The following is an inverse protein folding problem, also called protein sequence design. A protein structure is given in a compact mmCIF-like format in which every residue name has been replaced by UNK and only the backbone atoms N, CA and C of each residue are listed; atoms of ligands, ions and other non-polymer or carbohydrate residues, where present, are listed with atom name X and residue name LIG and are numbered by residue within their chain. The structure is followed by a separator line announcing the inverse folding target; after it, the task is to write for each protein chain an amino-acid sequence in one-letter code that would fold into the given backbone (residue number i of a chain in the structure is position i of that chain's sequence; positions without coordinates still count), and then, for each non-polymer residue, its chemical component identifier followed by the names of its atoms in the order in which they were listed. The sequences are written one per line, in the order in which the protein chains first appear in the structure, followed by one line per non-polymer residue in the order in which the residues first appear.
data_IF_360910141953
#
_entry.id   IF_360910141953
#
_cell.length_a   1.000
_cell.length_b   1.000
_cell.length_c   1.000
_cell.angle_alpha   90.00
_cell.angle_beta   90.00
_cell.angle_gamma   90.00
#
_symmetry.space_group_name_H-M   'P 1'
#
loop_
_entity.id
_entity.type
_entity.pdbx_description
1 polymer ?
#
# COMPACT_ATOMS: atom_id res chain seq x y z
N UNK A 1 23.88 -71.91 -14.87
CA UNK A 1 24.61 -71.07 -13.76
C UNK A 1 23.12 -70.47 -13.11
N UNK A 2 22.76 -71.14 -12.22
CA UNK A 2 23.20 -71.04 -10.57
C UNK A 2 23.32 -70.26 -10.40
N UNK A 3 23.11 -69.25 -9.16
CA UNK A 3 21.73 -69.68 -8.26
C UNK A 3 21.77 -68.55 -7.26
N UNK A 4 20.60 -68.11 -7.06
CA UNK A 4 19.43 -68.00 -5.67
C UNK A 4 20.54 -66.66 -4.53
N UNK A 5 19.75 -65.78 -4.13
CA UNK A 5 20.01 -64.59 -3.38
C UNK A 5 20.65 -64.43 -1.90
N UNK A 6 21.22 -63.54 -1.48
CA UNK A 6 21.66 -63.41 -0.16
C UNK A 6 21.08 -62.41 0.58
N UNK A 7 19.79 -62.54 1.81
CA UNK A 7 19.39 -61.71 2.69
C UNK A 7 20.85 -61.74 3.66
N UNK A 8 20.84 -60.64 4.34
CA UNK A 8 20.80 -59.93 6.30
C UNK A 8 20.09 -59.15 6.65
N UNK A 9 19.18 -58.71 7.27
CA UNK A 9 18.96 -58.99 8.38
C UNK A 9 19.75 -57.48 8.89
N UNK A 10 19.94 -56.06 9.58
CA UNK A 10 18.55 -55.99 10.12
C UNK A 10 19.14 -55.49 11.46
N UNK A 11 18.68 -53.92 11.43
CA UNK A 11 18.68 -53.08 12.71
C UNK A 11 17.96 -52.34 13.61
N UNK A 12 16.75 -53.08 14.15
CA UNK A 12 16.39 -52.18 14.38
C UNK A 12 16.86 -50.89 16.02
N UNK A 13 16.43 -49.58 15.89
CA UNK A 13 16.55 -48.74 16.89
C UNK A 13 15.21 -48.25 16.88
N UNK A 14 14.56 -48.55 18.10
CA UNK A 14 13.34 -47.20 18.31
C UNK A 14 13.72 -47.02 19.69
N UNK A 15 13.07 -46.12 19.84
CA UNK A 15 12.84 -45.20 21.39
C UNK A 15 13.48 -43.86 21.41
N UNK A 16 12.64 -42.63 21.51
CA UNK A 16 12.88 -41.56 21.97
C UNK A 16 12.31 -40.49 21.13
N UNK A 17 10.65 -40.97 21.43
CA UNK A 17 10.07 -39.73 22.84
C UNK A 17 10.15 -38.11 22.27
N UNK A 18 9.75 -37.39 21.97
CA UNK A 18 8.42 -36.69 21.96
C UNK A 18 9.03 -35.10 22.69
N UNK A 19 8.84 -34.14 22.14
CA UNK A 19 8.92 -32.71 22.49
C UNK A 19 8.34 -32.04 21.36
N UNK A 20 7.49 -31.57 20.79
CA UNK A 20 6.39 -30.77 21.60
C UNK A 20 6.76 -29.47 22.27
N UNK A 21 7.10 -28.17 21.22
CA UNK A 21 7.68 -27.31 22.20
C UNK A 21 6.07 -26.60 21.43
N UNK A 22 4.91 -26.70 21.67
CA UNK A 22 3.87 -25.67 21.81
C UNK A 22 3.95 -24.38 22.83
N UNK A 23 4.65 -23.31 22.59
CA UNK A 23 4.73 -22.22 22.98
C UNK A 23 2.77 -21.72 23.52
N UNK A 24 2.77 -22.37 24.55
CA UNK A 24 1.41 -21.77 25.75
C UNK A 24 1.76 -21.07 26.08
N UNK A 25 1.26 -19.42 26.15
CA UNK A 25 1.83 -18.43 27.29
C UNK A 25 0.57 -18.82 28.10
N UNK A 26 0.37 -19.69 29.58
CA UNK A 26 -0.13 -19.52 30.07
C UNK A 26 0.11 -18.10 30.84
N UNK A 27 -1.78 -17.73 30.32
CA UNK A 27 -2.45 -16.69 31.62
C UNK A 27 -2.12 -16.96 33.04
N UNK A 28 -1.01 -16.13 33.74
CA UNK A 28 -1.34 -16.61 35.36
C UNK A 28 -2.20 -15.09 35.82
N UNK A 29 -3.42 -15.26 36.60
CA UNK A 29 -4.30 -14.46 37.30
C UNK A 29 -3.94 -14.62 39.09
N UNK A 30 -3.35 -13.73 39.36
CA UNK A 30 -3.22 -12.94 40.71
C UNK A 30 -3.98 -12.01 40.78
N UNK A 31 -4.79 -11.86 41.69
CA UNK A 31 -5.86 -10.96 42.07
C UNK A 31 -5.13 -10.24 43.21
N UNK A 32 -5.52 -8.74 43.46
CA UNK A 32 -6.25 -8.36 44.68
C UNK A 32 -5.34 -7.46 45.41
N UNK A 33 -4.79 -6.44 45.26
CA UNK A 33 -4.54 -4.92 46.51
C UNK A 33 -4.22 -3.25 46.08
N UNK A 34 -5.02 -3.30 45.96
CA UNK A 34 -5.18 -1.88 46.45
C UNK A 34 -3.91 -0.08 46.00
N UNK A 35 -4.64 0.64 45.54
CA UNK A 35 -4.52 2.05 46.14
C UNK A 35 -3.63 3.09 45.09
N UNK A 36 -4.21 3.92 44.14
CA UNK A 36 -4.17 5.11 43.93
C UNK A 36 -3.33 5.57 43.21
N UNK A 37 -3.70 6.34 41.79
CA UNK A 37 -3.54 6.89 41.24
C UNK A 37 -3.74 7.75 40.01
N UNK A 38 -4.98 7.54 39.40
CA UNK A 38 -5.56 7.48 37.86
C UNK A 38 -4.56 8.32 37.08
N UNK A 39 -3.89 7.52 36.15
CA UNK A 39 -3.34 7.72 35.28
C UNK A 39 -4.69 7.38 33.97
N UNK A 40 -5.13 7.70 33.49
CA UNK A 40 -6.07 7.11 31.77
C UNK A 40 -5.02 7.21 31.00
N UNK A 41 -4.72 6.05 30.58
CA UNK A 41 -4.28 5.49 29.55
C UNK A 41 -5.45 6.11 28.39
N UNK A 42 -5.35 7.64 27.85
CA UNK A 42 -5.91 7.59 26.74
C UNK A 42 -5.89 6.71 25.89
N UNK A 43 -7.15 5.75 25.36
CA UNK A 43 -7.42 4.86 24.20
C UNK A 43 -6.70 5.85 23.19
N UNK A 44 -5.65 5.28 22.25
CA UNK A 44 -5.26 5.64 21.22
C UNK A 44 -6.56 6.14 19.86
N UNK A 45 -7.23 6.11 20.58
CA UNK A 45 -8.35 6.66 19.36
C UNK A 45 -8.42 8.12 19.17
N UNK A 46 -8.00 8.94 19.64
CA UNK A 46 -8.13 10.12 19.11
C UNK A 46 -6.76 11.19 18.39
N UNK A 47 -6.31 9.81 17.55
CA UNK A 47 -5.51 10.62 16.62
C UNK A 47 -4.31 10.85 17.02
N UNK A 48 -3.16 11.39 16.10
CA UNK A 48 -2.04 12.03 16.37
C UNK A 48 -0.79 11.31 16.31
N UNK A 49 0.89 11.51 16.57
CA UNK A 49 1.60 11.00 16.67
C UNK A 49 1.66 9.98 17.35
N UNK A 50 1.82 8.52 16.97
CA UNK A 50 2.41 7.53 17.82
C UNK A 50 3.96 7.52 18.59
N UNK A 51 4.12 7.71 19.49
CA UNK A 51 5.16 8.15 20.70
C UNK A 51 5.23 9.62 20.48
N UNK A 52 5.65 9.75 19.81
CA UNK A 52 6.36 11.46 19.25
C UNK A 52 5.90 11.85 18.07
N UNK A 53 5.79 13.54 17.33
CA UNK A 53 5.47 13.90 16.44
C UNK A 53 7.13 13.94 16.02
N UNK A 54 7.51 13.42 14.60
CA UNK A 54 8.54 12.78 14.28
C UNK A 54 9.11 14.72 13.98
N UNK A 55 10.69 14.46 14.16
CA UNK A 55 11.31 16.44 13.95
C UNK A 55 11.42 16.35 12.18
N UNK A 56 10.44 17.22 11.91
CA UNK A 56 10.44 17.46 10.46
C UNK A 56 11.43 19.02 10.02
N UNK A 57 11.76 19.16 10.97
CA UNK A 57 12.61 20.57 10.65
C UNK A 57 13.85 20.40 10.55
N UNK A 58 14.93 19.88 11.26
CA UNK A 58 15.70 18.99 11.52
C UNK A 58 16.96 20.21 11.91
N UNK A 59 16.55 21.47 12.41
CA UNK A 59 17.94 22.62 12.45
C UNK A 59 16.63 23.50 13.35
N UNK A 60 16.20 23.01 14.21
CA UNK A 60 16.11 23.59 15.98
C UNK A 60 16.86 23.09 17.14
N UNK A 61 18.43 23.10 16.88
CA UNK A 61 18.94 23.00 18.21
C UNK A 61 19.35 24.28 18.46
N UNK A 62 18.45 24.00 20.09
CA UNK A 62 19.25 25.11 20.97
C UNK A 62 19.73 26.56 20.71
N UNK A 63 18.87 27.24 19.96
CA UNK A 63 20.12 28.98 20.57
C UNK A 63 19.93 29.48 21.93
N UNK A 64 20.97 28.80 22.73
CA UNK A 64 21.64 29.18 23.58
C UNK A 64 23.09 28.29 24.23
N UNK A 65 24.02 29.45 23.91
CA UNK A 65 24.99 30.03 24.57
C UNK A 65 26.43 29.51 23.62
N UNK A 66 26.29 30.77 23.59
CA UNK A 66 27.84 31.52 22.69
C UNK A 66 29.26 31.35 23.99
N UNK A 67 30.35 31.10 23.22
CA UNK A 67 31.50 31.94 23.69
C UNK A 67 32.28 31.70 22.71
N UNK A 68 33.47 32.56 22.76
CA UNK A 68 33.59 33.36 21.02
C UNK A 68 35.44 33.01 20.90
N UNK A 69 36.09 32.97 19.93
CA UNK A 69 37.07 33.05 19.62
C UNK A 69 37.26 34.32 18.61
N UNK A 70 38.46 35.19 19.05
CA UNK A 70 38.59 35.79 17.92
C UNK A 70 39.25 35.25 16.66
N UNK A 71 39.47 35.84 15.52
CA UNK A 71 39.67 37.57 15.00
C UNK A 71 41.03 37.99 14.22
N UNK A 72 40.40 38.05 13.15
CA UNK A 72 41.55 38.98 11.75
C UNK A 72 42.43 37.95 11.09
N UNK A 73 43.28 38.75 9.92
CA UNK A 73 42.29 39.61 8.70
C UNK A 73 42.60 38.99 7.26
N UNK A 74 41.23 39.16 6.57
CA UNK A 74 42.09 40.13 5.24
C UNK A 74 42.58 39.88 4.28
N UNK A 75 42.10 39.51 2.84
CA UNK A 75 42.63 39.36 1.49
C UNK A 75 41.41 39.93 0.86
N UNK A 76 41.44 40.93 0.07
CA UNK A 76 40.42 41.38 -1.14
C UNK A 76 40.40 41.05 -2.29
N UNK A 77 40.20 40.99 -3.51
CA UNK A 77 39.97 41.21 -5.12
C UNK A 77 39.41 39.49 -5.45
N UNK A 78 38.60 40.01 -6.65
CA UNK A 78 38.28 41.27 -7.45
C UNK A 78 37.02 40.78 -8.11
N UNK A 79 36.18 41.57 -8.58
CA UNK A 79 35.00 41.08 -9.09
C UNK A 79 35.29 41.46 -10.91
N UNK A 80 34.87 40.34 -11.49
CA UNK A 80 34.78 40.55 -13.14
C UNK A 80 33.60 40.13 -13.50
N UNK A 81 32.72 40.93 -14.27
CA UNK A 81 31.45 41.03 -15.13
C UNK A 81 32.48 40.11 -16.21
N UNK A 82 31.22 38.80 -16.55
CA UNK A 82 31.23 38.43 -17.52
C UNK A 82 30.12 38.66 -18.30
N UNK A 83 29.50 40.13 -18.95
CA UNK A 83 28.37 40.31 -19.92
C UNK A 83 28.11 39.04 -20.62
N UNK A 84 27.26 38.03 -20.58
CA UNK A 84 26.63 37.41 -21.72
C UNK A 84 25.31 37.68 -21.70
N UNK A 85 24.66 38.75 -22.97
CA UNK A 85 23.72 39.23 -23.30
C UNK A 85 22.78 37.70 -23.46
N UNK A 86 21.78 37.60 -22.34
CA UNK A 86 20.56 37.10 -22.82
C UNK A 86 19.62 37.59 -23.71
N UNK A 87 19.73 36.98 -24.73
CA UNK A 87 17.94 37.54 -25.36
C UNK A 87 16.54 37.16 -24.48
N UNK A 88 16.27 38.45 -24.70
CA UNK A 88 14.83 38.58 -23.72
C UNK A 88 13.74 37.92 -24.83
N UNK A 89 13.56 36.88 -24.91
CA UNK A 89 11.99 36.06 -25.51
C UNK A 89 12.07 34.89 -24.56
N UNK A 90 10.72 34.58 -24.05
CA UNK A 90 10.12 33.52 -23.25
C UNK A 90 10.44 32.97 -22.47
N UNK A 91 10.23 34.12 -21.01
CA UNK A 91 9.76 34.31 -19.83
C UNK A 91 8.73 33.42 -19.94
N UNK A 92 8.75 31.74 -19.58
CA UNK A 92 7.71 31.18 -19.72
C UNK A 92 6.65 31.55 -18.51
N UNK A 93 5.13 31.91 -18.79
CA UNK A 93 4.48 32.10 -17.60
C UNK A 93 4.44 31.09 -16.95
N UNK A 94 4.42 31.14 -15.48
CA UNK A 94 3.87 30.04 -14.75
C UNK A 94 2.94 28.75 -15.19
N UNK A 95 2.79 27.57 -15.64
CA UNK A 95 1.46 27.24 -16.12
C UNK A 95 0.57 27.41 -15.14
N UNK A 96 -1.10 27.79 -15.71
CA UNK A 96 -1.77 28.09 -14.31
C UNK A 96 -1.73 26.62 -13.64
N UNK A 97 -2.11 26.77 -12.32
CA UNK A 97 -1.65 25.84 -11.37
C UNK A 97 -2.78 24.90 -11.51
N UNK A 98 -3.65 24.40 -11.97
CA UNK A 98 -4.69 23.80 -12.05
C UNK A 98 -4.58 22.58 -11.38
N UNK A 99 -5.73 21.79 -10.80
CA UNK A 99 -5.70 20.49 -9.72
C UNK A 99 -5.02 19.48 -10.66
N UNK A 100 -4.51 18.76 -9.83
CA UNK A 100 -3.12 17.52 -10.16
C UNK A 100 -3.71 16.56 -10.74
N UNK A 101 -3.83 15.91 -11.80
CA UNK A 101 -4.13 15.33 -13.31
C UNK A 101 -3.36 13.49 -12.56
N UNK A 102 -4.67 12.34 -12.96
CA UNK A 102 -4.18 11.34 -12.55
C UNK A 102 -5.01 10.63 -13.44
N UNK A 103 -3.92 9.15 -13.83
CA UNK A 103 -4.34 8.23 -14.39
C UNK A 103 -4.49 7.07 -13.75
N UNK A 104 -5.19 5.81 -13.88
CA UNK A 104 -5.01 4.64 -13.21
C UNK A 104 -4.99 3.22 -14.10
N UNK A 105 -4.09 2.17 -14.02
CA UNK A 105 -4.64 1.30 -14.20
C UNK A 105 -4.88 -0.22 -13.53
N UNK A 106 -5.55 -0.87 -14.26
CA UNK A 106 -6.00 -1.97 -12.91
C UNK A 106 -5.48 -3.41 -14.02
N UNK A 107 -4.71 -3.59 -13.56
CA UNK A 107 -3.67 -4.58 -13.86
C UNK A 107 -4.65 -6.03 -13.22
N UNK A 108 -5.55 -6.03 -12.23
CA UNK A 108 -6.17 -7.00 -11.97
C UNK A 108 -7.82 -7.31 -12.95
N UNK A 109 -8.30 -6.62 -13.94
CA UNK A 109 -8.59 -6.31 -14.65
C UNK A 109 -7.77 -7.03 -16.25
N UNK A 110 -6.87 -6.28 -16.45
CA UNK A 110 -6.10 -7.00 -17.79
C UNK A 110 -4.92 -7.63 -16.86
N UNK A 111 -4.75 -8.82 -16.22
CA UNK A 111 -3.96 -9.28 -15.72
C UNK A 111 -2.88 -10.35 -16.48
N UNK A 112 -3.28 -10.87 -17.75
CA UNK A 112 -2.35 -11.28 -19.22
C UNK A 112 -1.61 -10.29 -19.48
N UNK A 113 -1.85 -8.59 -19.24
CA UNK A 113 -0.69 -7.71 -19.84
C UNK A 113 -0.10 -6.90 -18.71
N UNK A 114 -0.63 -7.35 -17.40
CA UNK A 114 0.76 -7.38 -16.06
C UNK A 114 1.35 -8.39 -16.16
N UNK A 115 1.03 -9.77 -16.48
CA UNK A 115 2.19 -10.07 -16.84
C UNK A 115 3.34 -10.18 -18.06
N UNK A 116 2.39 -10.12 -19.09
CA UNK A 116 3.63 -9.47 -20.21
C UNK A 116 4.42 -8.18 -19.79
N UNK A 117 3.70 -7.36 -18.90
CA UNK A 117 4.48 -6.14 -18.18
C UNK A 117 5.58 -6.88 -17.69
N UNK A 118 5.57 -7.63 -16.28
CA UNK A 118 6.44 -8.11 -15.28
C UNK A 118 7.61 -8.72 -16.18
N UNK A 119 7.64 -9.44 -17.56
CA UNK A 119 8.27 -10.17 -18.44
C UNK A 119 9.11 -9.47 -18.91
N UNK A 120 8.66 -8.35 -19.43
CA UNK A 120 9.08 -6.95 -19.93
C UNK A 120 10.30 -6.14 -18.83
N UNK A 121 9.92 -6.26 -17.71
CA UNK A 121 10.57 -5.33 -16.67
C UNK A 121 11.50 -6.29 -16.11
N UNK A 122 11.25 -7.27 -16.11
CA UNK A 122 12.47 -8.52 -15.75
C UNK A 122 13.37 -8.92 -16.64
N UNK A 123 13.54 -8.96 -17.80
CA UNK A 123 14.13 -9.19 -19.02
C UNK A 123 14.95 -7.52 -19.15
N UNK A 124 14.54 -6.51 -19.33
CA UNK A 124 15.31 -5.19 -19.37
C UNK A 124 16.26 -4.81 -17.88
N UNK A 125 16.34 -5.89 -16.88
CA UNK A 125 17.13 -6.02 -16.19
C UNK A 125 17.30 -4.94 -14.68
N UNK A 126 15.47 -4.53 -14.96
CA UNK A 126 15.03 -3.49 -13.22
C UNK A 126 15.15 -4.03 -12.20
N UNK A 127 15.74 -3.52 -10.98
CA UNK A 127 15.81 -4.33 -9.95
C UNK A 127 14.76 -4.38 -9.11
N UNK A 128 13.83 -5.23 -8.85
CA UNK A 128 13.03 -5.74 -7.53
C UNK A 128 12.52 -7.15 -7.01
N UNK A 129 12.13 -6.96 -6.15
CA UNK A 129 12.02 -8.26 -5.44
C UNK A 129 10.51 -9.22 -6.05
N UNK A 130 11.45 -10.24 -6.29
CA UNK A 130 10.58 -10.83 -7.57
C UNK A 130 9.53 -11.63 -6.62
N UNK A 131 8.26 -11.39 -6.68
CA UNK A 131 7.20 -12.32 -6.43
C UNK A 131 6.53 -12.82 -8.07
N UNK A 132 6.15 -14.44 -7.83
CA UNK A 132 5.24 -14.52 -8.81
C UNK A 132 4.24 -14.82 -8.80
N UNK A 133 3.41 -13.59 -9.55
CA UNK A 133 1.68 -13.94 -9.88
C UNK A 133 1.25 -15.25 -10.68
N UNK A 134 1.82 -15.68 -11.18
CA UNK A 134 1.24 -17.12 -12.28
C UNK A 134 0.40 -18.26 -11.87
N UNK A 135 -0.33 -18.36 -12.28
CA UNK A 135 -1.63 -19.59 -11.76
C UNK A 135 -2.27 -18.88 -10.73
N UNK A 136 -2.67 -17.15 -10.84
CA UNK A 136 -3.47 -16.58 -10.20
C UNK A 136 -4.99 -17.41 -10.30
N UNK A 137 -5.42 -17.65 -8.97
CA UNK A 137 -7.21 -17.96 -9.03
C UNK A 137 -8.38 -17.12 -8.20
N UNK A 138 -9.06 -16.93 -8.63
CA UNK A 138 -9.84 -15.74 -8.24
C UNK A 138 -11.06 -16.57 -7.95
N UNK A 139 -11.14 -16.21 -6.70
CA UNK A 139 -12.54 -17.43 -5.91
C UNK A 139 -13.73 -15.73 -5.59
N UNK A 140 -14.44 -15.86 -6.11
CA UNK A 140 -15.73 -15.10 -5.49
C UNK A 140 -16.56 -15.97 -4.40
N UNK A 141 -16.78 -14.81 -3.48
CA UNK A 141 -17.86 -15.69 -2.37
C UNK A 141 -19.00 -14.51 -2.48
N UNK A 142 -20.28 -15.24 -2.51
CA UNK A 142 -20.99 -14.46 -2.83
C UNK A 142 -22.22 -14.79 -1.71
N UNK A 143 -23.05 -14.26 -0.89
CA UNK A 143 -24.26 -14.38 -0.47
C UNK A 143 -25.38 -14.80 -1.24
N UNK A 144 -26.38 -14.93 -0.38
CA UNK A 144 -27.93 -15.09 -1.00
C UNK A 144 -28.28 -14.01 -1.79
N UNK A 145 -28.96 -13.88 -2.99
CA UNK A 145 -29.15 -12.82 -3.93
C UNK A 145 -28.21 -12.05 -4.98
N UNK A 146 -26.56 -13.35 -5.07
CA UNK A 146 -25.29 -13.23 -5.70
C UNK A 146 -24.82 -11.61 -5.16
N UNK A 147 -25.18 -11.51 -4.24
CA UNK A 147 -24.46 -10.05 -3.26
C UNK A 147 -22.57 -10.50 -3.02
N UNK A 148 -21.94 -9.73 -3.27
CA UNK A 148 -20.47 -10.06 -2.91
C UNK A 148 -20.10 -10.04 -1.32
N UNK A 149 -19.26 -11.11 -0.48
CA UNK A 149 -19.15 -11.23 0.64
C UNK A 149 -18.09 -10.34 1.25
N UNK A 150 -18.10 -8.91 1.35
CA UNK A 150 -16.94 -8.85 2.15
C UNK A 150 -16.09 -9.32 3.29
N UNK A 151 -14.68 -9.25 3.16
CA UNK A 151 -14.01 -9.72 4.24
C UNK A 151 -14.41 -11.18 5.23
N UNK A 152 -14.71 -12.12 4.04
CA UNK A 152 -14.78 -14.02 4.44
C UNK A 152 -13.65 -13.87 4.57
N UNK A 153 -13.43 -14.66 5.44
CA UNK A 153 -11.93 -15.80 5.53
C UNK A 153 -11.96 -16.65 4.67
N UNK A 154 -11.41 -17.00 3.87
CA UNK A 154 -11.12 -18.09 2.84
C UNK A 154 -9.74 -19.02 3.12
N UNK A 155 -9.90 -20.02 3.43
CA UNK A 155 -9.12 -21.28 3.72
C UNK A 155 -8.68 -21.71 2.78
N UNK A 156 -7.51 -21.89 2.15
CA UNK A 156 -6.71 -22.29 0.79
C UNK A 156 -6.42 -23.68 1.38
N UNK A 157 -5.98 -24.61 0.75
CA UNK A 157 -5.72 -26.07 0.85
C UNK A 157 -4.75 -26.54 -0.25
N UNK A 158 -3.91 -26.93 -0.19
CA UNK A 158 -3.30 -28.44 -1.12
C UNK A 158 -3.43 -30.05 -0.96
N UNK A 159 -3.95 -30.44 -1.04
CA UNK A 159 -4.88 -31.46 -0.22
C UNK A 159 -5.07 -31.04 0.57
N UNK A 160 -4.78 -31.91 2.03
CA UNK A 160 -4.50 -31.84 3.57
C UNK A 160 -4.09 -30.54 3.97
N UNK A 161 -3.08 -29.89 3.68
CA UNK A 161 -2.17 -29.13 3.93
C UNK A 161 -3.00 -27.49 3.84
N UNK A 162 -3.03 -26.92 5.23
CA UNK A 162 -3.42 -25.51 4.63
C UNK A 162 -2.71 -24.74 4.54
N UNK A 163 -2.58 -24.02 2.91
CA UNK A 163 -1.63 -23.10 2.80
C UNK A 163 -1.48 -21.39 3.38
N UNK A 164 -2.88 -21.15 2.85
CA UNK A 164 -3.00 -19.60 3.67
C UNK A 164 -4.39 -19.30 3.80
N UNK A 165 -4.88 -18.61 4.40
CA UNK A 165 -6.18 -17.45 5.03
C UNK A 165 -6.10 -16.74 4.43
N UNK A 166 -6.82 -16.15 3.21
CA UNK A 166 -7.14 -14.82 3.14
C UNK A 166 -8.66 -14.58 2.93
N UNK A 167 -8.36 -12.72 3.17
CA UNK A 167 -9.88 -12.65 3.46
C UNK A 167 -10.17 -12.17 2.08
N UNK A 168 -11.85 -11.89 1.71
CA UNK A 168 -12.02 -11.37 0.53
C UNK A 168 -12.27 -10.12 0.71
N UNK A 169 -12.23 -9.36 -0.34
CA UNK A 169 -11.74 -7.37 -0.76
C UNK A 169 -14.04 -7.36 -0.66
N UNK A 170 -13.92 -6.04 -0.93
CA UNK A 170 -15.27 -5.56 -1.25
C UNK A 170 -15.80 -6.07 -2.03
N UNK A 171 -14.83 -6.09 -3.14
CA UNK A 171 -16.35 -7.17 -4.63
C UNK A 171 -15.91 -8.58 -4.03
N UNK A 172 -16.18 -9.14 -2.71
CA UNK A 172 -16.06 -10.31 -2.70
C UNK A 172 -15.13 -11.57 -2.93
N UNK A 173 -14.25 -11.04 -3.53
CA UNK A 173 -12.92 -11.70 -4.07
C UNK A 173 -11.78 -11.63 -3.39
N UNK A 174 -11.45 -13.33 -3.22
CA UNK A 174 -9.99 -13.57 -2.88
C UNK A 174 -8.75 -13.55 -4.10
N UNK A 175 -7.78 -13.70 -4.00
CA UNK A 175 -6.90 -13.82 -5.63
C UNK A 175 -5.41 -14.18 -4.91
N UNK A 176 -5.80 -15.83 -4.94
CA UNK A 176 -4.77 -16.55 -4.74
C UNK A 176 -3.50 -17.18 -6.04
N UNK A 177 -1.92 -16.80 -5.60
CA UNK A 177 -1.21 -16.92 -6.37
C UNK A 177 -0.16 -18.06 -5.99
N UNK A 178 -0.51 -19.34 -6.42
CA UNK A 178 0.19 -20.24 -5.81
C UNK A 178 1.58 -20.48 -5.59
N UNK A 179 2.10 -19.63 -6.92
CA UNK A 179 3.95 -19.93 -6.69
C UNK A 179 4.13 -18.57 -5.80
N UNK A 180 3.81 -17.57 -5.32
CA UNK A 180 4.08 -16.31 -4.33
C UNK A 180 3.91 -16.95 -3.12
N UNK A 181 3.24 -18.38 -2.65
CA UNK A 181 3.19 -19.06 -1.67
C UNK A 181 3.99 -20.55 -1.40
N UNK A 182 4.53 -20.45 -2.70
CA UNK A 182 5.74 -21.88 -2.77
C UNK A 182 4.60 -23.09 -2.71
N UNK A 183 3.89 -22.86 -3.32
CA UNK A 183 2.74 -24.00 -3.86
C UNK A 183 2.73 -24.70 -5.28
N UNK A 184 2.84 -25.40 -5.46
CA UNK A 184 2.56 -26.21 -7.45
C UNK A 184 1.56 -27.24 -7.59
N UNK A 185 0.51 -27.32 -6.60
CA UNK A 185 -0.38 -28.01 -6.73
C UNK A 185 -1.22 -27.97 -8.37
N UNK A 186 -1.79 -29.08 -8.71
CA UNK A 186 -2.59 -29.23 -9.65
C UNK A 186 -3.60 -28.57 -9.62
N UNK A 187 -4.06 -28.58 -8.90
CA UNK A 187 -6.00 -28.06 -7.89
C UNK A 187 -5.77 -28.03 -6.65
N UNK A 188 -6.38 -26.60 -5.87
CA UNK A 188 -6.36 -26.50 -4.71
C UNK A 188 -7.53 -26.65 -4.36
N UNK A 189 -8.00 -26.52 -2.78
CA UNK A 189 -9.34 -26.48 -2.40
C UNK A 189 -9.75 -25.17 -1.60
N UNK A 190 -10.54 -24.23 -1.26
CA UNK A 190 -11.23 -23.20 -0.95
C UNK A 190 -12.19 -23.42 -0.24
N UNK A 191 -12.06 -22.66 1.21
CA UNK A 191 -12.91 -23.50 2.03
C UNK A 191 -13.98 -22.07 2.89
N UNK A 192 -15.16 -21.27 2.63
CA UNK A 192 -15.65 -20.59 3.53
C UNK A 192 -17.04 -21.06 4.23
N UNK A 193 -16.95 -20.56 5.58
CA UNK A 193 -18.07 -21.13 6.25
C UNK A 193 -18.85 -22.41 6.08
N UNK A 194 -17.85 -23.47 6.21
CA UNK A 194 -18.13 -25.08 5.74
C UNK A 194 -18.81 -25.51 4.36
N UNK A 195 -18.50 -24.25 3.13
CA UNK A 195 -18.64 -24.83 2.18
C UNK A 195 -17.59 -24.89 1.38
N UNK A 196 -17.08 -25.25 0.41
CA UNK A 196 -15.80 -25.39 -0.46
C UNK A 196 -16.14 -25.65 -1.85
N UNK A 197 -15.07 -24.87 -2.74
CA UNK A 197 -14.67 -24.69 -4.00
C UNK A 197 -13.29 -25.60 -4.20
N UNK A 198 -13.32 -26.00 -5.73
CA UNK A 198 -11.77 -26.33 -6.06
C UNK A 198 -11.51 -25.63 -7.43
N UNK A 199 -10.04 -25.23 -7.35
CA UNK A 199 -10.07 -24.51 -8.68
C UNK A 199 -8.69 -25.32 -8.86
N UNK A 200 -8.20 -25.37 -10.13
CA UNK A 200 -7.04 -25.41 -10.94
C UNK A 200 -5.97 -23.85 -11.13
N UNK A 201 -4.74 -24.10 -11.05
CA UNK A 201 -4.16 -22.37 -11.29
C UNK A 201 -4.42 -21.74 -12.56
N UNK A 202 -4.92 -20.41 -12.91
CA UNK A 202 -5.42 -19.87 -13.68
C UNK A 202 -6.73 -20.23 -13.93
N UNK A 203 -7.68 -20.47 -13.11
CA UNK A 203 -9.13 -20.49 -13.07
C UNK A 203 -9.89 -19.45 -11.97
N UNK A 204 -10.99 -19.51 -12.26
CA UNK A 204 -12.24 -18.75 -11.26
C UNK A 204 -13.23 -19.59 -10.60
N UNK A 205 -13.56 -19.67 -9.52
CA UNK A 205 -14.20 -20.51 -8.72
C UNK A 205 -15.50 -19.69 -8.27
N UNK A 206 -16.32 -19.98 -7.57
CA UNK A 206 -17.90 -19.31 -6.69
C UNK A 206 -17.72 -20.23 -5.86
N UNK A 207 -18.12 -19.53 -4.26
CA UNK A 207 -18.66 -20.22 -3.38
C UNK A 207 -19.94 -19.29 -2.80
N UNK A 208 -21.14 -19.83 -2.75
CA UNK A 208 -22.30 -19.74 -2.79
C UNK A 208 -22.47 -19.75 -0.81
N UNK A 209 -22.74 -18.66 -0.10
CA UNK A 209 -23.26 -18.99 0.92
C UNK A 209 -24.91 -18.72 0.90
N UNK A 210 -25.03 -19.84 1.79
CA UNK A 210 -26.99 -19.57 2.39
C UNK A 210 -27.34 -18.76 3.28
N UNK A 211 -26.43 -17.41 3.29
CA UNK A 211 -26.89 -16.71 4.52
C UNK A 211 -27.12 -14.95 3.79
N UNK A 212 -27.69 -14.35 4.57
CA UNK A 212 -28.10 -12.70 3.78
C UNK A 212 -26.32 -12.06 4.62
N UNK A 213 -26.31 -11.19 4.28
CA UNK A 213 -24.76 -10.37 4.44
C UNK A 213 -25.87 -8.82 4.38
N UNK A 214 -24.68 -8.33 4.92
CA UNK A 214 -25.03 -7.13 5.31
C UNK A 214 -23.69 -6.58 5.85
N UNK A 215 -22.60 -5.69 4.84
CA UNK A 215 -21.52 -5.16 5.31
C UNK A 215 -21.94 -3.88 6.08
N UNK A 216 -20.71 -3.66 6.77
CA UNK A 216 -20.79 -2.26 7.52
C UNK A 216 -19.98 -1.24 6.25
N UNK A 217 -21.08 -0.26 6.31
CA UNK A 217 -20.43 1.14 5.68
C UNK A 217 -19.03 1.77 6.87
N UNK A 218 -18.00 1.14 6.73
CA UNK A 218 -16.89 1.19 7.47
C UNK A 218 -15.85 1.59 6.41
N UNK A 219 -15.61 2.43 6.77
CA UNK A 219 -13.92 2.46 6.01
C UNK A 219 -12.14 2.82 6.70
N UNK A 220 -11.34 2.48 7.02
CA UNK A 220 -10.01 2.36 7.54
C UNK A 220 -8.99 3.11 6.06
N UNK A 221 -8.45 3.89 6.41
CA UNK A 221 -7.80 4.82 5.18
C UNK A 221 -6.69 4.84 5.45
N UNK A 222 -5.65 4.08 5.18
CA UNK A 222 -4.02 4.20 5.42
C UNK A 222 -3.40 4.98 4.32
N UNK A 223 -3.05 6.15 4.91
CA UNK A 223 -2.17 7.22 3.99
C UNK A 223 -0.74 6.89 3.99
N UNK A 224 0.00 6.10 3.43
CA UNK A 224 1.38 6.15 3.13
C UNK A 224 2.39 6.75 2.25
N UNK A 225 3.03 8.06 3.16
CA UNK A 225 3.84 8.95 2.22
C UNK A 225 5.01 9.12 2.48
N UNK A 226 5.72 9.22 1.24
CA UNK A 226 7.21 9.32 1.07
C UNK A 226 7.63 10.68 1.69
N UNK A 227 8.00 11.10 2.14
CA UNK A 227 8.80 13.03 2.84
C UNK A 227 9.98 12.80 2.54
N UNK A 228 10.89 12.12 1.71
CA UNK A 228 12.19 12.76 0.95
C UNK A 228 12.01 14.02 0.35
N UNK A 229 13.38 14.20 0.23
CA UNK A 229 13.17 16.33 -0.51
C UNK A 229 12.89 15.82 -1.64
N UNK A 230 12.76 14.89 -2.78
CA UNK A 230 12.44 14.94 -4.10
C UNK A 230 11.00 15.09 -3.73
N UNK A 231 10.03 14.77 -2.70
CA UNK A 231 8.42 14.91 -3.11
C UNK A 231 8.34 16.08 -2.41
N UNK A 232 8.82 17.17 -2.62
CA UNK A 232 8.89 18.32 -1.62
C UNK A 232 7.48 19.24 -2.49
N UNK A 233 7.64 19.63 -3.85
CA UNK A 233 7.20 20.19 -4.48
C UNK A 233 5.57 19.59 -4.71
N UNK A 234 5.89 18.14 -5.11
CA UNK A 234 4.39 16.74 -4.73
C UNK A 234 3.97 16.97 -3.83
N UNK A 235 4.31 16.84 -2.54
CA UNK A 235 3.95 17.05 -1.39
C UNK A 235 2.76 18.09 -1.02
N UNK A 236 3.32 19.35 -1.32
CA UNK A 236 2.92 20.56 -1.23
C UNK A 236 1.39 20.86 -2.36
N UNK A 237 1.40 20.31 -3.56
CA UNK A 237 0.40 19.67 -4.37
C UNK A 237 -0.62 18.64 -3.97
N UNK A 238 -0.16 17.67 -3.57
CA UNK A 238 -0.96 16.18 -3.07
C UNK A 238 -1.84 16.87 -1.90
N UNK A 239 -0.47 17.71 -0.48
CA UNK A 239 -1.47 17.94 0.07
C UNK A 239 -2.89 18.27 -0.02
N UNK A 240 -3.29 19.64 -0.68
CA UNK A 240 -4.37 19.92 -1.20
C UNK A 240 -5.28 18.91 -1.44
N UNK A 241 -5.14 17.88 -2.47
CA UNK A 241 -5.99 16.86 -2.78
C UNK A 241 -6.12 16.00 -1.86
N UNK A 242 -5.49 15.69 -0.98
CA UNK A 242 -6.03 14.50 0.02
C UNK A 242 -6.57 14.87 1.01
N UNK A 243 -6.60 16.49 1.58
CA UNK A 243 -7.40 16.63 1.99
C UNK A 243 -8.88 17.05 1.37
N UNK A 244 -8.78 17.31 0.60
CA UNK A 244 -10.10 17.41 -0.17
C UNK A 244 -11.08 16.15 -0.63
N UNK A 245 -9.91 14.93 -0.72
CA UNK A 245 -10.32 13.22 -0.57
C UNK A 245 -10.92 13.48 1.14
N UNK A 246 -10.12 13.37 1.98
CA UNK A 246 -10.44 13.13 3.06
C UNK A 246 -12.05 13.75 3.34
N UNK A 247 -12.29 15.21 2.98
CA UNK A 247 -13.66 15.66 2.98
C UNK A 247 -14.48 14.96 2.41
N UNK A 248 -14.32 14.81 0.99
CA UNK A 248 -15.04 14.08 0.61
C UNK A 248 -15.74 12.42 0.72
N UNK A 249 -14.73 11.96 0.54
CA UNK A 249 -14.84 10.41 1.33
C UNK A 249 -15.63 10.56 2.72
N UNK A 250 -15.67 11.46 3.85
CA UNK A 250 -16.70 11.55 4.94
C UNK A 250 -17.91 12.09 4.33
N UNK A 251 -17.99 13.10 3.51
CA UNK A 251 -19.41 13.17 2.69
C UNK A 251 -19.94 12.48 1.61
N UNK A 252 -19.23 11.06 1.42
CA UNK A 252 -19.70 10.69 0.50
C UNK A 252 -21.03 10.09 0.77
N UNK A 253 -21.82 9.57 2.05
CA UNK A 253 -22.49 9.23 2.58
C UNK A 253 -22.81 9.41 4.04
N UNK A 254 -23.43 9.67 4.59
CA UNK A 254 -23.69 10.01 6.13
C UNK A 254 -23.78 8.90 7.24
N UNK A 255 -23.63 7.74 6.36
CA UNK A 255 -23.62 6.74 7.02
C UNK A 255 -22.41 5.49 7.22
N UNK A 256 -21.56 6.17 6.82
CA UNK A 256 -19.99 5.81 6.24
C UNK A 256 -19.39 6.49 8.10
N UNK A 257 -18.85 5.64 8.64
CA UNK A 257 -17.86 5.71 9.77
C UNK A 257 -16.57 5.39 8.79
N UNK A 258 -15.86 6.84 8.99
CA UNK A 258 -14.76 6.64 8.27
C UNK A 258 -13.77 6.86 8.77
N UNK A 259 -12.23 6.32 9.14
CA UNK A 259 -11.38 6.84 10.44
C UNK A 259 -9.81 7.08 9.25
N UNK A 260 -9.15 7.68 9.64
CA UNK A 260 -7.63 7.82 8.56
C UNK A 260 -6.68 7.70 9.52
N UNK A 261 -5.38 6.91 8.94
CA UNK A 261 -4.21 7.35 9.74
C UNK A 261 -3.29 7.65 8.50
N UNK A 262 -1.92 8.05 9.02
CA UNK A 262 -0.88 8.46 8.10
C UNK A 262 0.43 7.55 8.51
N UNK A 263 1.60 6.96 7.43
CA UNK A 263 2.43 6.62 8.03
C UNK A 263 3.32 7.78 6.76
N UNK A 264 4.41 8.52 7.46
CA UNK A 264 5.27 9.22 6.97
C UNK A 264 6.52 8.63 7.10
N UNK A 265 7.45 8.34 5.87
CA UNK A 265 8.45 7.95 5.66
C UNK A 265 9.66 8.74 5.26
N UNK A 266 10.79 8.36 5.50
CA UNK A 266 12.18 8.60 4.96
C UNK A 266 12.88 7.67 4.51
N UNK A 267 13.96 8.21 4.41
CA UNK A 267 15.44 7.18 4.19
C UNK A 267 15.85 6.68 5.68
N UNK A 268 17.15 5.77 5.07
CA UNK A 268 17.66 5.30 6.01
C UNK A 268 18.92 6.67 6.28
N UNK A 269 19.11 6.94 7.97
CA UNK A 269 19.87 8.09 8.36
C UNK A 269 18.87 9.42 8.35
N UNK A 270 18.14 9.37 7.70
CA UNK A 270 17.30 11.07 8.30
C UNK A 270 17.28 10.90 9.65
N UNK A 271 16.19 11.86 10.16
CA UNK A 271 15.75 12.15 11.52
C UNK A 271 14.46 11.18 11.52
N UNK A 272 14.23 10.79 10.85
CA UNK A 272 13.32 9.77 11.58
C UNK A 272 13.27 8.54 9.97
N UNK A 273 13.56 7.28 10.15
CA UNK A 273 12.57 6.43 8.89
C UNK A 273 11.05 5.92 8.82
N UNK A 274 10.65 5.64 9.80
CA UNK A 274 9.44 6.17 9.82
C UNK A 274 8.16 6.87 11.03
N UNK A 275 6.91 7.48 10.97
CA UNK A 275 6.22 8.00 11.87
C UNK A 275 5.15 7.69 11.51
N UNK A 276 4.45 6.80 12.97
CA UNK A 276 2.74 6.81 12.65
C UNK A 276 2.35 8.20 13.27
N UNK A 277 1.18 7.93 12.37
CA UNK A 277 -0.18 9.07 13.03
C UNK A 277 -1.36 8.28 12.99
N UNK A 278 -1.75 8.09 14.49
CA UNK A 278 -3.02 6.70 14.70
C UNK A 278 -4.22 7.24 13.86
N UNK A 279 -5.30 6.56 13.78
CA UNK A 279 -6.24 6.48 12.87
C UNK A 279 -7.62 7.37 14.09
N UNK A 280 -7.93 8.56 13.07
CA UNK A 280 -8.98 9.43 13.78
C UNK A 280 -9.70 9.77 12.92
N UNK A 281 -11.20 9.78 13.16
CA UNK A 281 -12.51 9.88 12.48
C UNK A 281 -12.64 11.37 12.32
N UNK A 282 -11.82 12.24 13.01
CA UNK A 282 -11.62 13.68 12.58
C UNK A 282 -10.97 14.17 11.39
N UNK A 283 -11.58 14.28 10.35
CA UNK A 283 -10.64 14.87 9.20
C UNK A 283 -10.03 16.62 9.65
N UNK A 284 -10.00 17.09 10.28
CA UNK A 284 -9.70 18.09 10.37
C UNK A 284 -8.10 18.01 11.37
N UNK A 285 -8.46 16.97 12.46
CA UNK A 285 -6.89 16.22 13.16
C UNK A 285 -5.80 15.82 12.13
N UNK A 286 -6.61 14.74 11.62
CA UNK A 286 -5.97 14.73 10.31
C UNK A 286 -5.13 15.65 9.04
N UNK A 287 -5.76 16.28 8.83
CA UNK A 287 -5.54 17.37 8.07
C UNK A 287 -4.54 18.69 8.48
N UNK A 288 -4.53 18.78 9.76
CA UNK A 288 -3.28 19.22 10.88
C UNK A 288 -2.28 18.21 11.09
N UNK A 289 -2.33 17.15 11.23
CA UNK A 289 -1.36 16.27 11.14
C UNK A 289 -0.67 16.15 9.61
N UNK A 290 -1.58 16.33 8.84
CA UNK A 290 -1.06 16.14 7.29
C UNK A 290 -0.32 17.91 7.29
N UNK A 291 -0.65 18.93 7.17
CA UNK A 291 0.05 20.46 7.38
C UNK A 291 1.07 20.27 8.05
N UNK A 292 1.59 19.43 8.84
CA UNK A 292 2.74 19.11 9.41
C UNK A 292 3.86 18.68 9.11
N UNK A 293 3.83 17.94 7.39
CA UNK A 293 4.76 17.23 7.22
C UNK A 293 5.67 17.69 6.09
N UNK A 294 6.75 17.48 6.30
CA UNK A 294 7.42 18.64 5.25
C UNK A 294 8.85 17.56 4.54
N UNK A 295 8.82 18.06 3.31
CA UNK A 295 9.80 17.17 2.68
C UNK A 295 11.42 17.50 3.28
N UNK A 296 12.27 16.49 3.20
CA UNK A 296 13.70 16.82 4.26
C UNK A 296 14.15 15.66 3.53
N UNK A 297 15.41 15.28 3.64
CA UNK A 297 16.68 14.50 4.00
C UNK A 297 16.69 13.31 2.41
N UNK A 298 17.19 12.36 2.58
CA UNK A 298 17.05 11.71 1.02
C UNK A 298 18.82 11.71 0.03
N UNK A 299 18.67 11.40 -0.25
CA UNK A 299 19.77 11.27 -0.88
C UNK A 299 20.52 10.29 -2.25
N UNK A 300 21.75 9.64 -2.16
CA UNK A 300 21.69 8.09 -3.02
C UNK A 300 21.56 6.78 -2.23
N UNK A 301 20.96 6.89 -1.11
CA UNK A 301 20.43 6.31 0.14
C UNK A 301 18.65 5.83 -0.11
N UNK A 302 18.68 3.94 -0.59
CA UNK A 302 17.33 3.63 -0.51
C UNK A 302 16.03 3.96 0.36
N UNK A 303 14.94 4.28 -0.86
CA UNK A 303 14.09 4.64 0.24
C UNK A 303 13.42 3.57 1.11
N UNK A 304 12.09 3.82 1.95
CA UNK A 304 11.94 2.52 2.71
C UNK A 304 10.61 2.56 3.06
N UNK A 305 10.55 2.04 1.88
CA UNK A 305 8.69 1.55 1.35
C UNK A 305 8.85 0.15 1.99
N UNK A 306 9.69 -0.75 1.89
CA UNK A 306 9.47 -1.75 2.85
C UNK A 306 9.37 -1.38 4.36
N UNK A 307 9.79 -0.53 5.23
CA UNK A 307 9.43 -0.27 6.00
C UNK A 307 8.14 0.33 6.52
N UNK A 308 7.82 1.40 5.46
CA UNK A 308 6.69 2.13 5.62
C UNK A 308 5.32 0.99 5.37
N UNK A 309 5.42 0.57 4.34
CA UNK A 309 4.22 -0.74 4.34
C UNK A 309 4.35 -1.62 5.45
N UNK A 310 5.58 -2.26 6.34
CA UNK A 310 4.93 -2.99 7.33
C UNK A 310 4.67 -2.27 8.64
N UNK A 311 4.84 -0.64 8.94
CA UNK A 311 4.69 0.47 9.58
C UNK A 311 2.89 0.48 9.37
N UNK A 312 2.88 0.89 8.43
CA UNK A 312 1.28 1.42 7.80
C UNK A 312 0.00 -0.34 8.32
N UNK A 313 1.06 -1.15 8.02
CA UNK A 313 0.16 -2.77 8.56
C UNK A 313 -0.23 -2.95 9.68
N UNK A 314 1.25 -2.71 10.88
CA UNK A 314 1.49 -2.90 11.99
C UNK A 314 0.70 -1.56 12.89
N UNK A 315 0.06 -0.06 11.84
CA UNK A 315 -0.21 0.97 12.71
C UNK A 315 -1.42 0.34 13.87
N UNK A 316 -1.57 0.69 14.91
CA UNK A 316 -2.37 0.45 16.10
C UNK A 316 -3.59 1.27 15.04
N UNK A 317 -5.13 0.40 16.08
CA UNK A 317 -6.49 1.21 15.72
C UNK A 317 -6.44 0.66 13.92
N UNK A 318 -6.17 0.23 13.53
CA UNK A 318 -7.18 -0.60 12.67
C UNK A 318 -8.63 -1.23 13.24
N UNK A 319 -9.44 -1.88 12.58
CA UNK A 319 -10.51 -2.33 13.09
C UNK A 319 -10.12 -3.34 12.68
N UNK A 320 -11.32 -4.71 13.57
CA UNK A 320 -10.81 -5.81 13.28
C UNK A 320 -11.19 -6.37 11.62
N UNK A 321 -10.46 -6.78 10.92
CA UNK A 321 -9.83 -7.38 9.58
C UNK A 321 -11.59 -7.85 9.09
N UNK A 322 -12.14 -7.70 8.09
CA UNK A 322 -13.15 -7.71 7.46
C UNK A 322 -14.62 -7.22 8.26
N UNK A 323 -14.48 -6.06 9.04
CA UNK A 323 -15.58 -5.33 9.98
C UNK A 323 -15.66 -4.11 9.10
N UNK A 324 -14.42 -3.80 8.31
CA UNK A 324 -14.32 -2.08 7.17
C UNK A 324 -13.36 -2.43 6.02
N UNK A 325 -13.83 -1.70 5.16
CA UNK A 325 -13.28 -1.58 3.92
C UNK A 325 -12.23 -0.97 4.15
N UNK A 326 -10.83 -2.19 3.95
CA UNK A 326 -9.50 -1.39 4.44
C UNK A 326 -8.43 -1.25 3.80
N UNK A 327 -7.65 0.17 3.65
CA UNK A 327 -7.06 0.58 2.60
C UNK A 327 -5.64 1.46 2.21
N UNK A 328 -5.08 0.64 2.01
CA UNK A 328 -3.50 1.59 1.88
C UNK A 328 -3.37 2.79 0.88
N UNK A 329 -3.19 4.09 1.04
CA UNK A 329 -2.99 4.86 0.07
C UNK A 329 -1.34 5.18 0.20
N UNK A 330 -0.83 4.51 -1.04
CA UNK A 330 0.71 4.73 -0.70
C UNK A 330 1.24 5.66 -1.76
N UNK A 331 1.72 7.01 -1.65
CA UNK A 331 2.26 8.15 -2.29
C UNK A 331 3.81 8.02 -2.40
N UNK A 332 4.53 8.04 -3.30
CA UNK A 332 6.38 8.13 -3.41
C UNK A 332 6.72 8.22 -4.93
N UNK A 333 7.66 8.26 -5.07
CA UNK A 333 8.48 8.64 -6.26
C UNK A 333 9.92 7.36 -6.44
N UNK A 334 10.20 6.87 -5.57
CA UNK A 334 10.75 5.47 -5.61
C UNK A 334 10.29 4.21 -5.16
N UNK A 335 11.32 3.35 -5.42
CA UNK A 335 11.02 1.73 -4.75
C UNK A 335 12.18 1.93 -3.91
N UNK A 336 12.10 1.20 -2.69
CA UNK A 336 13.19 0.78 -1.96
C UNK A 336 14.00 -0.37 -3.13
N UNK A 337 15.38 -0.29 -2.31
CA UNK A 337 16.65 -0.69 -3.27
C UNK A 337 16.00 -2.23 -2.83
N UNK A 338 15.80 -3.10 -4.13
CA UNK A 338 15.83 -4.57 -4.04
C UNK A 338 16.55 -5.60 -3.34
N UNK A 339 17.72 -5.18 -3.42
CA UNK A 339 19.14 -5.91 -2.74
C UNK A 339 19.03 -6.19 -1.31
N UNK A 340 18.48 -4.71 -0.90
CA UNK A 340 18.84 -4.16 0.70
C UNK A 340 18.07 -5.47 1.42
N UNK A 341 18.80 -6.18 2.24
CA UNK A 341 18.19 -6.65 3.69
C UNK A 341 17.19 -6.22 4.48
N UNK A 342 16.01 -6.36 4.40
CA UNK A 342 15.14 -5.74 5.58
C UNK A 342 14.62 -6.54 6.24
N UNK A 343 13.89 -6.41 7.61
CA UNK A 343 13.04 -7.15 8.50
C UNK A 343 12.42 -7.42 7.85
N UNK A 344 10.81 -6.89 7.54
CA UNK A 344 9.98 -7.02 6.32
C UNK A 344 9.98 -6.50 5.27
N UNK A 345 9.95 -7.52 4.15
CA UNK A 345 10.15 -6.93 2.43
C UNK A 345 8.54 -6.74 2.15
N UNK A 346 8.45 -5.84 1.49
CA UNK A 346 7.44 -5.59 0.95
C UNK A 346 6.38 -6.53 0.30
N UNK A 347 7.30 -7.77 -0.12
CA UNK A 347 6.55 -9.19 -1.02
C UNK A 347 5.99 -9.56 0.75
N UNK A 348 6.64 -9.57 1.78
CA UNK A 348 6.01 -10.34 3.05
C UNK A 348 4.51 -9.33 3.32
N UNK A 349 4.94 -7.75 3.23
CA UNK A 349 3.29 -7.11 3.40
C UNK A 349 2.44 -7.14 2.35
N UNK A 350 2.29 -7.34 0.91
CA UNK A 350 1.70 -7.74 0.33
C UNK A 350 1.14 -9.32 0.69
N UNK A 351 1.34 -10.20 0.96
CA UNK A 351 0.84 -11.24 1.54
C UNK A 351 0.11 -10.97 2.59
N UNK A 352 0.92 -10.60 3.48
CA UNK A 352 -0.35 -9.73 4.80
C UNK A 352 -1.22 -9.04 4.82
N UNK A 353 -1.26 -7.81 3.77
CA UNK A 353 -2.29 -7.15 3.33
C UNK A 353 -3.29 -8.07 3.22
N UNK A 354 -3.16 -8.73 2.13
CA UNK A 354 -4.07 -9.97 1.05
C UNK A 354 -4.61 -10.82 2.17
N UNK A 355 -4.05 -11.61 3.17
CA UNK A 355 -4.74 -12.41 4.54
C UNK A 355 -5.75 -11.15 5.51
N UNK A 356 -5.59 -10.34 5.71
CA UNK A 356 -6.54 -8.81 5.96
C UNK A 356 -7.79 -8.29 5.17
N UNK A 357 -7.46 -8.81 4.06
CA UNK A 357 -8.07 -7.68 2.81
C UNK A 357 -8.23 -7.04 2.75
N UNK A 358 -6.69 -6.26 3.36
CA UNK A 358 -6.28 -4.99 2.84
C UNK A 358 -5.53 -4.79 1.37
N UNK A 359 -6.51 -3.42 0.56
CA UNK A 359 -6.11 -3.20 -0.56
C UNK A 359 -4.82 -1.96 -0.90
N UNK A 360 -3.99 -2.20 -1.47
CA UNK A 360 -2.74 -1.00 -1.96
C UNK A 360 -3.10 0.02 -3.08
N UNK A 361 -3.83 1.40 -2.76
CA UNK A 361 -3.66 1.71 -4.09
C UNK A 361 -2.19 3.07 -4.08
N UNK A 362 -1.53 2.09 -4.67
CA UNK A 362 -0.10 3.11 -4.74
C UNK A 362 -0.70 4.53 -5.97
N UNK A 363 0.07 5.53 -5.96
CA UNK A 363 0.20 6.67 -6.26
C UNK A 363 1.55 6.86 -6.85
N UNK A 364 2.47 6.72 -8.03
CA UNK A 364 3.50 6.83 -8.27
C UNK A 364 3.35 8.65 -8.75
N UNK A 365 4.03 9.39 -8.09
CA UNK A 365 4.58 10.39 -8.04
C UNK A 365 4.82 10.76 -9.38
N UNK A 366 5.32 12.30 -10.28
CA UNK A 366 5.81 12.45 -11.18
C UNK A 366 7.52 11.61 -11.75
N UNK A 367 8.07 11.81 -11.14
CA UNK A 367 9.58 11.13 -10.85
C UNK A 367 9.56 9.63 -10.63
N UNK A 368 8.61 9.02 -10.53
CA UNK A 368 8.80 7.28 -10.34
C UNK A 368 9.28 6.92 -11.56
N UNK A 369 10.19 6.00 -11.32
CA UNK A 369 11.35 5.22 -12.00
C UNK A 369 10.73 3.76 -12.79
N UNK A 370 11.19 3.64 -13.13
CA UNK A 370 10.54 1.82 -13.43
C UNK A 370 10.51 0.99 -12.26
N UNK A 371 11.47 0.88 -11.46
CA UNK A 371 11.37 0.01 -10.31
C UNK A 371 10.16 0.51 -8.92
N UNK A 372 10.31 1.50 -9.09
CA UNK A 372 8.49 2.42 -8.48
C UNK A 372 7.67 1.95 -9.36
N UNK A 373 7.40 1.59 -10.44
CA UNK A 373 6.24 1.56 -11.21
C UNK A 373 6.08 0.15 -10.94
N UNK A 374 7.69 -0.94 -11.19
CA UNK A 374 7.07 -2.61 -11.08
C UNK A 374 6.45 -2.91 -9.50
N UNK A 375 7.47 -2.00 -8.61
CA UNK A 375 6.78 -2.59 -6.98
C UNK A 375 5.00 -1.83 -6.68
N UNK A 376 4.64 -0.62 -7.17
CA UNK A 376 3.88 -0.20 -7.09
C UNK A 376 2.43 -1.26 -7.87
N UNK A 377 3.16 -1.22 -8.98
CA UNK A 377 1.72 -2.03 -9.50
C UNK A 377 1.18 -3.69 -8.98
N UNK A 378 2.78 -4.45 -8.65
CA UNK A 378 2.65 -5.76 -7.84
C UNK A 378 1.80 -5.80 -6.48
N UNK A 379 1.95 -4.69 -5.67
CA UNK A 379 1.26 -4.15 -4.71
C UNK A 379 0.15 -3.75 -4.94
N UNK A 380 -0.26 -3.21 -5.63
CA UNK A 380 -1.98 -2.82 -6.52
C UNK A 380 -2.56 -3.99 -6.78
N UNK A 381 -1.87 -4.93 -8.01
CA UNK A 381 -2.41 -6.17 -8.30
C UNK A 381 -2.35 -7.09 -7.21
N UNK A 382 -1.64 -7.72 -6.38
CA UNK A 382 -1.57 -8.50 -5.46
C UNK A 382 -3.03 -8.54 -4.67
N UNK A 383 -3.24 -7.38 -3.71
CA UNK A 383 -3.77 -6.99 -2.70
C UNK A 383 -5.03 -6.68 -3.68
N UNK A 384 -5.51 -6.65 -4.69
CA UNK A 384 -6.59 -6.45 -5.99
C UNK A 384 -7.23 -4.52 -5.64
N UNK A 385 -6.11 -3.92 -5.56
CA UNK A 385 -6.18 -2.49 -5.82
C UNK A 385 -6.19 -2.27 -7.22
N UNK A 386 -6.20 -1.06 -7.27
CA UNK A 386 -5.76 -0.24 -8.91
C UNK A 386 -4.05 1.07 -8.44
N UNK A 387 -3.20 0.82 -9.64
CA UNK A 387 -2.10 1.40 -9.55
C UNK A 387 -2.79 2.94 -10.28
N UNK A 388 -2.26 4.09 -9.00
CA UNK A 388 -2.40 5.49 -9.76
C UNK A 388 -0.93 6.04 -10.31
N UNK A 389 -1.05 6.89 -11.48
CA UNK A 389 -0.39 8.03 -11.23
C UNK A 389 -0.66 9.31 -11.90
N UNK A 390 0.28 9.88 -11.22
CA UNK A 390 0.12 11.09 -11.93
C UNK A 390 0.50 11.61 -13.56
N UNK A 391 -0.31 12.51 -13.64
CA UNK A 391 -0.51 13.14 -15.24
C UNK A 391 -0.45 14.43 -15.07
N UNK A 392 0.62 15.05 -16.37
CA UNK A 392 0.26 16.37 -16.82
C UNK A 392 -0.17 16.60 -18.09
N UNK A 393 -0.89 15.88 -17.88
CA UNK A 393 -2.47 16.35 -19.02
C UNK A 393 -1.64 15.63 -20.57
N UNK A 394 -1.99 16.21 -21.48
CA UNK A 394 -2.22 15.71 -22.72
C UNK A 394 -0.30 15.73 -23.57
N UNK A 395 0.35 16.91 -22.78
CA UNK A 395 1.75 16.76 -23.04
C UNK A 395 3.08 15.75 -22.10
N UNK A 396 2.63 14.84 -21.06
CA UNK A 396 3.76 13.62 -21.00
C UNK A 396 3.43 12.48 -20.05
N UNK A 397 3.16 11.56 -19.93
CA UNK A 397 3.37 10.76 -18.97
C UNK A 397 4.04 11.11 -17.60
N UNK A 398 3.29 10.91 -16.46
CA UNK A 398 4.34 11.46 -15.57
C UNK A 398 5.31 9.98 -14.76
N UNK A 399 5.12 8.92 -15.53
CA UNK A 399 6.46 7.62 -15.53
C UNK A 399 7.25 7.98 -16.52
N UNK A 400 8.47 8.01 -15.79
CA UNK A 400 9.66 7.89 -16.78
C UNK A 400 9.53 6.89 -18.29
N UNK A 401 10.46 7.80 -19.59
CA UNK A 401 10.64 7.17 -20.65
C UNK A 401 10.48 5.80 -21.07
N UNK A 402 9.99 5.02 -20.23
CA UNK A 402 10.10 3.56 -20.40
C UNK A 402 8.97 2.82 -19.83
N UNK A 403 7.92 3.78 -19.83
CA UNK A 403 6.45 3.41 -18.81
C UNK A 403 5.80 2.73 -20.34
N UNK A 404 5.18 1.24 -20.11
CA UNK A 404 4.27 0.66 -21.39
C UNK A 404 2.55 1.14 -21.32
N UNK A 405 2.32 2.41 -20.49
CA UNK A 405 1.15 2.91 -19.83
C UNK A 405 0.83 3.97 -20.82
N UNK A 406 0.13 3.57 -22.34
CA UNK A 406 -0.09 4.26 -23.18
C UNK A 406 -1.79 5.41 -23.03
N UNK A 407 -1.38 6.69 -23.49
CA UNK A 407 -2.10 7.53 -22.98
C UNK A 407 -4.03 7.00 -23.54
N UNK A 408 -3.80 5.90 -24.31
CA UNK A 408 -5.10 5.23 -24.32
C UNK A 408 -5.72 4.24 -23.83
N UNK A 409 -4.81 4.52 -22.79
CA UNK A 409 -4.93 2.93 -21.81
C UNK A 409 -5.51 3.40 -19.99
N UNK A 410 -5.97 4.55 -19.56
CA UNK A 410 -6.35 5.44 -18.65
C UNK A 410 -7.17 6.23 -19.25
N UNK A 411 -8.36 6.37 -17.75
CA UNK A 411 -8.74 7.91 -18.08
C UNK A 411 -8.16 8.61 -17.18
N UNK A 412 -8.29 9.84 -17.87
CA UNK A 412 -7.59 10.95 -16.47
C UNK A 412 -8.94 11.90 -16.12
N UNK A 413 -8.39 11.95 -14.96
CA UNK A 413 -9.11 12.70 -13.96
C UNK A 413 -8.31 13.93 -12.91
N UNK A 414 -9.16 14.64 -11.92
CA UNK A 414 -8.15 15.16 -11.22
C UNK A 414 -7.59 14.19 -9.89
N UNK A 415 -6.53 14.29 -9.41
CA UNK A 415 -6.12 13.18 -8.50
C UNK A 415 -7.37 12.92 -7.22
N UNK A 416 -7.74 13.96 -6.86
CA UNK A 416 -9.17 13.98 -5.59
C UNK A 416 -10.12 13.36 -6.43
N UNK A 417 -10.73 13.88 -7.35
CA UNK A 417 -11.95 12.75 -8.03
C UNK A 417 -11.23 11.13 -8.65
N UNK A 418 -10.32 11.55 -8.91
CA UNK A 418 -9.75 9.73 -9.05
C UNK A 418 -10.13 9.31 -7.77
N UNK A 419 -9.40 9.63 -7.12
CA UNK A 419 -9.26 8.71 -5.58
C UNK A 419 -10.36 8.75 -5.05
N UNK A 420 -11.32 9.74 -5.11
CA UNK A 420 -12.36 9.23 -4.56
C UNK A 420 -13.47 8.75 -5.16
N UNK A 421 -13.57 8.31 -6.28
CA UNK A 421 -14.53 7.30 -7.27
C UNK A 421 -13.51 6.21 -6.64
N UNK A 422 -12.33 5.96 -6.72
CA UNK A 422 -12.18 4.52 -6.21
C UNK A 422 -12.50 3.58 -5.49
N UNK A 423 -12.71 4.35 -4.01
CA UNK A 423 -13.43 4.51 -3.01
C UNK A 423 -14.88 4.21 -2.59
N UNK A 424 -15.26 5.30 -3.64
CA UNK A 424 -16.72 5.30 -3.85
C UNK A 424 -17.05 3.41 -4.28
N UNK A 425 -16.38 3.43 -5.75
CA UNK A 425 -16.13 2.37 -6.39
C UNK A 425 -16.67 1.10 -5.09
N UNK A 426 -15.46 1.47 -4.11
CA UNK A 426 -15.23 0.17 -3.46
C UNK A 426 -16.27 -0.18 -2.48
N UNK A 427 -16.60 0.51 -1.69
CA UNK A 427 -17.72 1.15 -1.16
C UNK A 427 -19.50 0.68 -1.39
N UNK A 428 -19.15 0.91 -2.98
CA UNK A 428 -20.48 0.45 -3.74
C UNK A 428 -20.82 -0.83 -3.52
N UNK A 429 -19.74 -1.90 -4.29
CA UNK A 429 -19.60 -3.01 -4.19
C UNK A 429 -19.73 -3.31 -2.64
N UNK A 430 -19.15 -3.28 -1.82
CA UNK A 430 -19.07 -3.63 -0.01
C UNK A 430 -20.83 -3.36 0.16
N UNK A 431 -21.06 -1.80 -0.05
CA UNK A 431 -22.49 -2.24 0.68
C UNK A 431 -24.06 -2.44 -0.76
N UNK A 432 -23.18 -3.22 -1.65
CA UNK A 432 -24.38 -3.51 -2.48
C UNK A 432 -25.20 -2.41 -3.72
N UNK A 433 -24.41 -1.04 -3.07
CA UNK A 433 -25.26 -0.24 -3.81
C UNK A 433 -24.56 0.93 -4.31
N UNK A 434 -24.92 1.29 -5.66
CA UNK A 434 -24.12 2.43 -6.22
C UNK A 434 -23.78 3.98 -5.52
N UNK A 435 -23.04 4.38 -5.31
CA UNK A 435 -22.87 5.70 -4.49
C UNK A 435 -22.73 6.91 -5.98
N UNK A 436 -23.41 7.89 -5.81
CA UNK A 436 -22.73 8.92 -7.14
C UNK A 436 -21.67 8.79 -7.25
N UNK A 437 -20.77 9.21 -6.25
CA UNK A 437 -19.29 9.26 -7.15
C UNK A 437 -18.72 8.09 -7.70
N UNK A 438 -19.46 6.83 -7.55
CA UNK A 438 -18.78 5.62 -8.14
C UNK A 438 -18.57 5.60 -9.76
N UNK A 439 -19.83 6.41 -10.66
CA UNK A 439 -20.02 6.61 -11.59
C UNK A 439 -18.58 7.21 -12.42
N UNK A 440 -18.21 6.51 -13.28
CA UNK A 440 -17.88 6.67 -14.24
C UNK A 440 -18.19 8.52 -15.01
N UNK A 441 -17.03 9.74 -15.33
CA UNK A 441 -17.75 10.82 -15.41
C UNK A 441 -18.06 10.69 -16.56
N UNK A 442 -19.30 11.18 -17.46
CA UNK A 442 -19.66 10.85 -18.65
C UNK A 442 -18.56 12.13 -19.74
N UNK A 443 -17.53 12.96 -19.24
CA UNK A 443 -16.94 13.67 -19.62
C UNK A 443 -15.22 13.13 -19.89
N UNK A 444 -15.62 11.78 -20.56
CA UNK A 444 -14.01 11.23 -21.15
C UNK A 444 -13.90 12.36 -22.08
N UNK A 445 -12.88 12.79 -21.51
CA UNK A 445 -11.88 13.71 -22.17
C UNK A 445 -10.78 12.61 -22.95
N UNK A 446 -11.26 12.03 -24.03
CA UNK A 446 -10.20 11.29 -24.59
C UNK A 446 -8.97 12.12 -25.18
N UNK A 447 -8.25 12.28 -25.16
CA UNK A 447 -7.26 13.17 -25.29
C UNK A 447 -7.42 13.82 -26.89
N UNK A 448 -7.57 15.12 -27.36
CA UNK A 448 -8.14 15.29 -28.68
C UNK A 448 -7.35 14.98 -29.57
N UNK A 449 -6.94 13.85 -30.30
CA UNK A 449 -6.01 13.32 -31.66
C UNK A 449 -4.56 13.34 -31.47
N UNK A 450 -4.33 12.29 -31.87
CA UNK A 450 -3.39 11.61 -32.87
C UNK A 450 -3.53 10.09 -32.75
#
# INVERSE_FOLDING_TARGET
MSARPRRRLGHRIRHGAALGLSAAVLLAACGGGSGGSGDERADPADGGWVNRAPDFDGSRGDATKAAPVAGAPGAAASERSLSAEASADDAAVPPDRGALRAGSVDDNTDFEGFLTYLERIGTGGVPFRRLDPTGRIVITVRAAGQRPVPGAEVSVFDGSAKVVTLRTTSDGTVRFHPRAYGAEAAEYRFEVDGRSATAAPGASATIDLDRQDSAAAAIDLMFVIDATGSMGDEIDRLRAGMQSMAKRINALDSDVDLRLGMVVFRDEGDTFVTATNAFTSDVAAFSSALDEVTADGGGDTPEAVDEALAAALDAPGWRPAGDAAQLVVLVGDAAGHADRTVAVPYTDSMRTAATRGIRVLPIASSNADDAAEVVFRQLAQFTGGRFVFLSYGAGGAALGGSSDIARTDYEELSLDDLIVRLVAEDLSTRLGRELAESRPATTTTRPAGQ
#
